data_IF_034976257480
#
_entry.id   IF_034976257480
#
_cell.length_a   1.000
_cell.length_b   1.000
_cell.length_c   1.000
_cell.angle_alpha   90.00
_cell.angle_beta   90.00
_cell.angle_gamma   90.00
#
_symmetry.space_group_name_H-M   'P 1'
#
loop_
_entity.id
_entity.type
_entity.pdbx_description
1 polymer ?
#
# COMPACT_ATOMS: atom_id res chain seq x y z
N UNK A 1 1.28 8.80 -8.36
CA UNK A 1 0.29 8.09 -9.79
C UNK A 1 0.02 7.04 -9.07
N UNK A 2 -1.51 6.92 -9.37
CA UNK A 2 -1.65 5.93 -8.29
C UNK A 2 -2.10 4.49 -9.76
N UNK A 3 -2.30 3.53 -8.86
CA UNK A 3 -2.43 2.16 -9.84
C UNK A 3 -3.11 2.70 -11.33
N UNK A 4 -4.28 3.16 -11.46
CA UNK A 4 -5.14 3.36 -12.37
C UNK A 4 -4.73 4.32 -13.30
N UNK A 5 -3.49 5.06 -13.10
CA UNK A 5 -2.53 6.14 -13.57
C UNK A 5 -3.10 7.46 -13.07
N UNK A 6 -4.25 7.48 -12.55
CA UNK A 6 -4.53 8.78 -11.85
C UNK A 6 -3.66 9.44 -11.34
N UNK A 7 -3.03 11.31 -11.86
CA UNK A 7 -2.58 12.08 -10.65
C UNK A 7 -3.24 12.82 -9.77
N UNK A 8 -3.01 11.90 -8.42
CA UNK A 8 -3.53 12.61 -7.27
C UNK A 8 -2.74 13.63 -6.36
N UNK A 9 -2.90 14.67 -5.43
CA UNK A 9 -2.58 15.43 -4.65
C UNK A 9 -1.90 15.44 -3.62
N UNK A 10 -2.57 14.12 -3.17
CA UNK A 10 -2.03 13.43 -1.56
C UNK A 10 -1.22 12.47 -2.03
N UNK A 11 -0.76 11.49 -0.53
CA UNK A 11 -0.39 9.84 -0.24
C UNK A 11 -1.86 9.43 0.09
N UNK A 12 -2.58 9.95 0.79
CA UNK A 12 -4.21 9.72 1.14
C UNK A 12 -4.58 9.72 -0.03
N UNK A 13 -5.21 10.58 -1.00
CA UNK A 13 -5.57 10.51 -1.93
C UNK A 13 -5.46 9.20 -3.12
N UNK A 14 -3.89 8.81 -2.83
CA UNK A 14 -3.46 7.63 -3.57
C UNK A 14 -3.87 6.84 -3.16
N UNK A 15 -3.94 6.44 -1.84
CA UNK A 15 -4.13 5.20 -1.24
C UNK A 15 -5.66 4.73 -1.21
N UNK A 16 -6.57 5.95 -1.18
CA UNK A 16 -8.03 6.00 -1.48
C UNK A 16 -8.31 5.18 -2.87
N UNK A 17 -7.72 6.24 -4.07
CA UNK A 17 -7.73 5.57 -5.37
C UNK A 17 -6.96 4.11 -5.65
N UNK A 18 -6.13 3.72 -5.07
CA UNK A 18 -5.46 2.27 -5.23
C UNK A 18 -6.56 1.28 -4.53
N UNK A 19 -7.09 1.80 -3.61
CA UNK A 19 -7.97 1.01 -2.75
C UNK A 19 -9.12 0.88 -3.62
N UNK A 20 -10.19 2.08 -3.92
CA UNK A 20 -11.27 1.37 -4.88
C UNK A 20 -10.93 0.94 -5.84
N UNK A 21 -9.87 1.12 -6.82
CA UNK A 21 -9.01 0.47 -7.93
C UNK A 21 -8.78 -1.61 -7.97
N UNK A 22 -8.14 -1.20 -6.51
CA UNK A 22 -8.17 -3.08 -6.11
C UNK A 22 -9.45 -4.11 -5.77
N UNK A 23 -10.67 -2.86 -5.59
CA UNK A 23 -12.15 -3.34 -5.25
C UNK A 23 -12.96 -3.38 -6.74
N UNK A 24 -12.28 -2.76 -7.74
CA UNK A 24 -13.04 -2.68 -8.89
C UNK A 24 -13.95 -1.63 -9.11
N UNK A 25 -13.90 -0.36 -7.78
CA UNK A 25 -14.83 0.31 -8.06
C UNK A 25 -14.71 1.51 -8.85
N UNK A 26 -15.92 1.77 -9.68
CA UNK A 26 -15.40 2.81 -10.62
C UNK A 26 -15.71 4.47 -10.05
N UNK A 27 -14.35 5.01 -10.03
CA UNK A 27 -14.95 6.51 -9.64
C UNK A 27 -13.88 7.35 -10.63
N UNK A 28 -14.14 8.55 -9.98
CA UNK A 28 -14.03 9.95 -10.97
C UNK A 28 -13.78 10.73 -9.66
N UNK A 29 -11.64 11.56 -9.63
CA UNK A 29 -11.10 11.79 -9.40
C UNK A 29 -11.16 13.32 -9.76
N UNK A 30 -11.92 14.24 -8.52
CA UNK A 30 -11.76 15.63 -9.03
C UNK A 30 -13.06 16.07 -9.56
N UNK A 31 -14.47 15.55 -9.68
CA UNK A 31 -15.14 15.54 -10.27
C UNK A 31 -15.60 17.27 -9.86
N UNK A 32 -16.04 17.64 -11.17
CA UNK A 32 -16.81 19.49 -11.09
C UNK A 32 -18.30 19.02 -10.89
N UNK A 33 -18.59 19.71 -9.26
CA UNK A 33 -20.20 19.70 -8.83
C UNK A 33 -20.50 20.96 -9.16
N UNK A 34 -21.19 21.64 -9.56
CA UNK A 34 -21.74 23.23 -9.80
C UNK A 34 -22.73 23.62 -8.57
N UNK A 35 -22.54 24.20 -8.26
CA UNK A 35 -23.80 24.85 -6.56
C UNK A 35 -24.26 26.05 -7.55
N UNK A 36 -25.49 26.70 -7.32
CA UNK A 36 -26.14 27.74 -8.06
C UNK A 36 -24.75 29.13 -7.16
N UNK A 37 -24.41 28.91 -6.23
CA UNK A 37 -23.62 29.85 -5.46
C UNK A 37 -22.24 29.55 -5.68
N UNK A 38 -21.51 28.53 -6.00
CA UNK A 38 -20.36 27.87 -6.01
C UNK A 38 -19.96 26.52 -6.70
N UNK A 39 -18.54 26.22 -7.04
CA UNK A 39 -17.95 25.25 -7.61
C UNK A 39 -17.45 24.51 -6.37
N UNK A 40 -17.57 23.21 -6.42
CA UNK A 40 -16.79 22.27 -5.60
C UNK A 40 -16.61 21.04 -6.36
N UNK A 41 -15.39 20.76 -5.97
CA UNK A 41 -14.52 19.47 -6.55
C UNK A 41 -14.33 18.84 -4.97
N UNK A 42 -14.97 17.86 -4.71
CA UNK A 42 -14.57 16.30 -3.94
C UNK A 42 -13.30 15.92 -4.41
N UNK A 43 -12.81 14.83 -3.75
CA UNK A 43 -11.85 14.26 -3.88
C UNK A 43 -12.04 13.09 -4.93
N UNK A 44 -12.98 12.25 -4.42
CA UNK A 44 -13.81 11.48 -5.78
C UNK A 44 -14.94 11.23 -5.44
N UNK A 45 -15.91 10.57 -6.85
CA UNK A 45 -17.00 10.98 -6.71
C UNK A 45 -17.16 8.95 -7.67
N UNK A 46 -18.15 8.22 -6.74
CA UNK A 46 -18.79 6.52 -7.22
C UNK A 46 -19.58 6.67 -7.76
N UNK A 47 -19.59 6.51 -9.06
CA UNK A 47 -21.37 6.33 -9.39
C UNK A 47 -21.92 5.20 -9.27
N UNK A 48 -21.56 4.20 -8.86
CA UNK A 48 -22.51 2.88 -8.75
C UNK A 48 -23.02 2.95 -7.14
N UNK A 49 -22.62 4.15 -6.47
CA UNK A 49 -22.91 4.16 -5.28
C UNK A 49 -23.44 5.17 -4.83
N UNK A 50 -23.73 6.63 -5.96
CA UNK A 50 -23.96 7.77 -6.18
C UNK A 50 -23.25 8.50 -5.10
N UNK A 51 -21.90 8.46 -4.85
CA UNK A 51 -21.21 8.66 -3.42
C UNK A 51 -20.41 9.59 -3.57
N UNK A 52 -20.31 10.94 -3.14
CA UNK A 52 -19.26 11.50 -2.93
C UNK A 52 -18.37 11.89 -2.02
N UNK A 53 -17.07 11.29 -2.25
CA UNK A 53 -16.08 10.99 -1.14
C UNK A 53 -15.25 12.70 -1.06
N UNK A 54 -14.89 13.36 0.28
CA UNK A 54 -13.60 13.97 0.83
C UNK A 54 -12.97 13.98 1.53
N UNK A 55 -11.84 13.85 1.45
CA UNK A 55 -10.60 13.30 2.27
C UNK A 55 -10.42 14.49 3.19
N UNK A 56 -10.14 14.39 4.17
CA UNK A 56 -9.52 16.18 4.85
C UNK A 56 -8.50 15.69 6.01
N UNK A 57 -7.36 16.23 5.06
CA UNK A 57 -6.21 16.39 5.62
C UNK A 57 -5.62 17.15 7.12
N UNK A 58 -6.43 18.28 6.95
CA UNK A 58 -6.32 19.22 8.09
C UNK A 58 -7.47 19.18 8.66
N UNK A 59 -7.68 19.49 10.35
CA UNK A 59 -8.68 19.68 11.13
C UNK A 59 -9.37 20.88 10.80
N UNK A 60 -8.19 22.22 10.35
CA UNK A 60 -8.74 23.59 10.21
C UNK A 60 -9.52 23.67 9.15
N UNK A 61 -9.58 22.66 8.43
CA UNK A 61 -10.39 22.53 6.45
C UNK A 61 -12.04 22.80 6.75
N UNK A 62 -12.34 24.23 6.48
CA UNK A 62 -13.90 24.52 6.41
C UNK A 62 -15.01 23.64 6.35
N UNK A 63 -15.53 22.82 6.67
CA UNK A 63 -16.48 21.93 5.59
C UNK A 63 -17.90 22.20 6.03
N UNK A 64 -18.35 22.65 6.86
CA UNK A 64 -19.66 22.79 7.53
C UNK A 64 -20.68 23.26 6.35
N UNK A 65 -20.48 24.53 5.16
CA UNK A 65 -20.70 24.92 4.23
C UNK A 65 -21.32 23.79 2.92
N UNK A 66 -20.36 22.69 2.97
CA UNK A 66 -20.63 22.18 1.66
C UNK A 66 -21.71 21.02 1.71
N UNK A 67 -21.43 20.04 3.02
CA UNK A 67 -22.41 19.19 3.40
C UNK A 67 -23.41 20.00 2.98
N UNK A 68 -24.24 21.30 3.45
CA UNK A 68 -25.52 21.49 3.63
C UNK A 68 -25.97 21.70 2.10
N UNK A 69 -24.95 21.77 1.32
CA UNK A 69 -25.44 22.18 -0.06
C UNK A 69 -25.30 20.65 -0.88
N UNK A 70 -24.66 20.36 -0.64
CA UNK A 70 -24.65 18.36 -1.14
C UNK A 70 -25.97 17.80 -0.81
N UNK A 71 -26.91 17.74 0.31
CA UNK A 71 -28.18 17.96 1.28
C UNK A 71 -28.91 18.66 0.64
N UNK A 72 -29.10 19.33 0.21
CA UNK A 72 -29.53 20.34 -0.70
C UNK A 72 -30.06 20.39 -1.85
N UNK A 73 -29.16 20.00 -2.89
CA UNK A 73 -29.27 18.96 -3.85
C UNK A 73 -29.23 17.93 -4.06
N UNK A 74 -29.89 16.70 -2.90
CA UNK A 74 -29.68 15.52 -2.78
C UNK A 74 -28.99 14.68 -3.23
N UNK A 75 -27.85 15.01 -2.78
CA UNK A 75 -26.27 14.45 -2.98
C UNK A 75 -25.77 14.08 -1.98
N UNK A 76 -25.02 12.69 -1.82
CA UNK A 76 -24.38 12.48 -0.50
C UNK A 76 -23.43 12.55 -0.63
N UNK A 77 -22.19 13.37 0.19
CA UNK A 77 -20.96 13.85 0.58
C UNK A 77 -20.82 12.73 2.08
N UNK A 78 -19.08 12.13 1.67
CA UNK A 78 -19.18 11.55 2.84
C UNK A 78 -17.72 11.81 3.03
N UNK A 79 -17.21 12.40 4.30
CA UNK A 79 -16.05 12.97 4.95
C UNK A 79 -14.84 11.43 5.42
N UNK A 80 -14.29 11.87 4.96
CA UNK A 80 -12.51 11.00 5.62
C UNK A 80 -11.63 11.63 6.12
N UNK A 81 -11.17 11.45 6.95
CA UNK A 81 -9.53 12.28 7.79
C UNK A 81 -8.56 11.10 7.59
N UNK A 82 -7.33 12.20 7.88
CA UNK A 82 -5.71 11.92 7.72
C UNK A 82 -5.97 11.03 9.19
N UNK A 83 -6.41 11.16 10.25
CA UNK A 83 -6.14 9.94 11.29
C UNK A 83 -6.16 9.09 11.02
N UNK A 84 -7.40 8.84 10.54
CA UNK A 84 -8.18 7.55 10.11
C UNK A 84 -6.74 6.56 9.26
N UNK A 85 -6.37 7.09 8.27
CA UNK A 85 -5.38 6.51 7.25
C UNK A 85 -4.27 5.66 8.48
N UNK A 86 -3.75 6.11 9.54
CA UNK A 86 -2.46 5.75 10.18
C UNK A 86 -3.00 3.85 10.42
N UNK A 87 -4.29 3.58 10.77
CA UNK A 87 -4.48 2.68 10.87
C UNK A 87 -5.00 1.92 9.34
N UNK A 88 -4.42 1.86 8.68
CA UNK A 88 -4.66 0.88 6.93
C UNK A 88 -5.69 0.18 7.22
N UNK A 89 -5.89 -0.76 8.61
CA UNK A 89 -6.86 -1.84 8.49
C UNK A 89 -7.98 -1.41 9.06
N UNK A 90 -8.37 -0.75 9.36
CA UNK A 90 -9.41 0.45 10.12
C UNK A 90 -9.82 1.41 9.20
N UNK A 91 -8.92 1.69 8.61
CA UNK A 91 -9.11 2.35 7.27
C UNK A 91 -9.81 2.10 6.47
N UNK A 92 -9.48 0.75 6.07
CA UNK A 92 -10.49 -0.39 5.09
C UNK A 92 -11.05 -0.74 5.29
N UNK A 93 -11.82 -0.68 6.76
CA UNK A 93 -13.19 -1.05 7.14
C UNK A 93 -14.34 -0.27 6.96
N UNK A 94 -13.98 1.11 7.41
CA UNK A 94 -14.95 2.40 6.95
C UNK A 94 -14.82 2.65 5.79
N UNK A 95 -14.09 2.33 5.17
CA UNK A 95 -13.99 2.58 3.61
C UNK A 95 -15.23 1.42 2.69
N UNK A 96 -15.01 -0.15 2.81
CA UNK A 96 -15.59 -0.68 2.50
C UNK A 96 -17.54 -0.61 3.29
N UNK A 97 -17.33 -0.49 4.57
CA UNK A 97 -18.88 0.45 5.07
C UNK A 97 -19.57 1.43 4.65
N UNK A 98 -18.64 1.99 4.48
CA UNK A 98 -19.15 3.93 3.63
C UNK A 98 -19.55 3.75 2.11
N UNK A 99 -19.03 2.41 1.48
CA UNK A 99 -19.28 2.09 0.11
C UNK A 99 -19.81 0.71 -0.26
N UNK A 100 -20.22 -0.03 0.88
CA UNK A 100 -20.27 -1.38 0.08
C UNK A 100 -22.40 -1.76 0.55
N UNK A 101 -22.66 -0.19 1.55
CA UNK A 101 -24.00 -0.48 2.01
C UNK A 101 -24.95 0.31 0.84
N UNK A 102 -24.22 0.53 -0.38
CA UNK A 102 -25.09 1.95 -1.63
C UNK A 102 -24.36 1.29 -2.77
N UNK A 103 -24.13 0.17 -2.86
CA UNK A 103 -23.49 -0.80 -4.23
C UNK A 103 -24.43 -1.35 -4.42
N UNK A 104 -25.08 -2.06 -5.40
CA UNK A 104 -26.15 -2.36 -5.77
C UNK A 104 -25.97 -4.23 -5.04
N UNK A 105 -26.91 -4.83 -5.14
CA UNK A 105 -27.60 -5.97 -4.93
C UNK A 105 -26.77 -6.99 -5.42
N UNK A 106 -25.56 -7.68 -5.11
CA UNK A 106 -24.93 -8.80 -6.59
C UNK A 106 -23.40 -7.98 -6.26
N UNK A 107 -23.08 -7.01 -6.07
CA UNK A 107 -22.09 -6.22 -6.36
C UNK A 107 -20.51 -7.25 -5.80
N UNK A 108 -19.69 -7.25 -6.38
CA UNK A 108 -18.61 -8.11 -5.97
C UNK A 108 -17.90 -7.50 -5.70
N UNK A 109 -17.44 -7.30 -4.27
CA UNK A 109 -15.92 -6.71 -4.17
C UNK A 109 -14.49 -7.84 -4.15
N UNK A 110 -14.38 -7.68 -5.83
CA UNK A 110 -13.27 -8.54 -6.12
C UNK A 110 -11.81 -8.16 -6.25
N UNK A 111 -10.80 -8.63 -5.87
CA UNK A 111 -9.51 -8.41 -6.25
C UNK A 111 -10.03 -7.64 -8.17
N UNK A 112 -9.27 -6.88 -8.08
CA UNK A 112 -9.68 -6.31 -9.63
C UNK A 112 -8.06 -6.28 -10.19
N UNK A 113 -7.25 -6.29 -9.61
CA UNK A 113 -5.48 -6.31 -9.85
C UNK A 113 -5.05 -8.10 -9.75
N UNK A 114 -4.08 -8.55 -10.59
CA UNK A 114 -3.42 -9.69 -10.58
C UNK A 114 -2.39 -9.32 -9.41
N UNK A 115 -1.47 -9.96 -8.78
CA UNK A 115 -0.22 -9.79 -8.55
C UNK A 115 0.72 -9.35 -9.04
N UNK A 116 0.44 -9.88 -10.13
CA UNK A 116 1.67 -9.76 -11.29
C UNK A 116 1.23 -8.17 -11.87
N UNK A 117 -0.09 -7.47 -11.75
CA UNK A 117 0.04 -5.86 -12.41
C UNK A 117 0.46 -5.02 -11.22
N UNK A 118 0.26 -5.96 -9.74
CA UNK A 118 0.85 -4.89 -8.79
C UNK A 118 1.89 -4.80 -8.60
N UNK A 119 2.69 -5.72 -9.17
CA UNK A 119 4.67 -6.13 -8.78
C UNK A 119 4.72 -5.32 -9.89
N UNK A 120 4.14 -4.92 -11.28
CA UNK A 120 4.47 -4.31 -12.10
C UNK A 120 4.54 -2.61 -11.82
N UNK A 121 3.85 -2.47 -11.05
CA UNK A 121 3.56 -0.87 -10.37
C UNK A 121 4.54 -0.76 -9.37
N UNK A 122 4.89 -1.70 -8.24
CA UNK A 122 5.93 -1.05 -7.51
C UNK A 122 7.43 -2.09 -7.95
N UNK A 123 7.63 -2.00 -9.38
CA UNK A 123 8.85 -2.93 -9.62
C UNK A 123 10.14 -2.12 -9.31
N UNK A 124 9.94 -0.70 -9.10
CA UNK A 124 11.46 0.12 -8.94
C UNK A 124 11.69 -0.10 -6.97
N UNK A 125 10.20 -0.23 -6.43
CA UNK A 125 11.07 -0.34 -4.75
C UNK A 125 11.26 -1.98 -4.63
N UNK A 126 10.64 -2.82 -5.56
CA UNK A 126 10.91 -3.94 -5.13
C UNK A 126 12.14 -4.43 -5.70
N UNK A 127 12.80 -4.09 -6.85
CA UNK A 127 14.32 -4.08 -7.09
C UNK A 127 14.84 -3.06 -6.18
N UNK A 128 14.49 -2.49 -5.39
CA UNK A 128 15.33 -1.52 -4.66
C UNK A 128 15.83 -3.01 -3.58
N UNK A 129 14.39 -2.89 -2.53
CA UNK A 129 14.16 -3.97 -1.65
C UNK A 129 14.92 -5.57 -2.22
N UNK A 130 15.04 -5.94 -3.12
CA UNK A 130 15.66 -7.20 -3.35
C UNK A 130 17.09 -6.66 -3.54
N UNK A 131 17.39 -5.75 -4.41
CA UNK A 131 19.02 -5.10 -4.10
C UNK A 131 19.49 -5.28 -2.83
N UNK A 132 18.46 -4.80 -1.70
CA UNK A 132 19.07 -4.46 -0.66
C UNK A 132 19.06 -5.73 0.12
N UNK A 133 18.07 -7.04 -0.24
CA UNK A 133 18.06 -8.47 0.70
C UNK A 133 19.50 -9.10 -0.20
N UNK A 134 19.96 -8.79 -1.30
CA UNK A 134 21.21 -9.46 -2.07
C UNK A 134 22.27 -9.23 -1.39
N UNK A 135 22.42 -8.52 -1.04
CA UNK A 135 23.37 -7.62 -0.01
C UNK A 135 23.62 -7.69 1.04
N UNK A 136 22.08 -8.39 1.66
CA UNK A 136 22.39 -9.01 3.16
C UNK A 136 22.40 -10.32 3.36
N UNK A 137 22.11 -10.81 1.95
CA UNK A 137 22.49 -12.21 2.29
C UNK A 137 24.12 -12.37 1.69
N UNK A 138 24.40 -11.50 0.92
CA UNK A 138 26.30 -11.74 0.96
C UNK A 138 26.75 -11.65 2.07
N UNK A 139 26.63 -10.75 2.43
CA UNK A 139 26.99 -10.10 4.08
C UNK A 139 26.95 -11.47 5.30
N UNK A 140 25.76 -11.63 5.20
CA UNK A 140 25.29 -13.06 6.13
C UNK A 140 26.88 -14.16 5.86
N UNK A 141 26.59 -14.54 4.57
CA UNK A 141 27.37 -15.48 3.91
C UNK A 141 29.18 -15.22 4.42
N UNK A 142 29.46 -13.87 4.10
CA UNK A 142 30.78 -13.31 3.92
C UNK A 142 31.57 -13.65 6.08
N UNK A 143 30.25 -12.99 6.30
CA UNK A 143 30.30 -13.04 7.59
C UNK A 143 30.19 -14.37 8.66
N UNK A 144 29.82 -15.52 8.02
CA UNK A 144 29.00 -16.43 8.27
C UNK A 144 28.17 -16.39 9.96
N UNK A 145 27.36 -15.28 9.54
CA UNK A 145 26.27 -14.46 11.20
C UNK A 145 24.99 -15.89 10.69
N UNK A 146 24.65 -16.54 11.53
CA UNK A 146 23.32 -16.78 11.85
C UNK A 146 22.17 -15.32 11.63
N UNK A 147 21.12 -15.81 10.94
CA UNK A 147 20.22 -15.05 10.63
C UNK A 147 19.38 -14.46 11.81
N UNK A 148 19.42 -15.59 12.60
CA UNK A 148 19.13 -14.92 14.21
C UNK A 148 19.95 -13.92 15.17
N UNK A 149 21.12 -14.23 14.70
CA UNK A 149 22.16 -12.86 14.98
C UNK A 149 22.02 -11.51 14.75
N UNK A 150 21.83 -11.80 13.58
CA UNK A 150 21.48 -10.48 12.59
C UNK A 150 19.98 -9.97 12.81
N UNK A 151 18.70 -10.45 13.37
CA UNK A 151 17.78 -9.82 13.61
C UNK A 151 17.68 -9.87 15.01
N UNK A 152 18.64 -10.41 16.08
CA UNK A 152 18.59 -9.85 17.67
C UNK A 152 19.35 -8.58 17.21
N UNK A 153 20.07 -8.45 16.79
CA UNK A 153 21.07 -7.12 16.39
C UNK A 153 20.17 -6.18 15.73
N UNK A 154 19.55 -6.59 14.72
CA UNK A 154 18.53 -5.49 14.10
C UNK A 154 17.49 -4.67 15.10
N UNK A 155 17.20 -5.68 16.36
CA UNK A 155 16.00 -5.22 16.88
C UNK A 155 16.38 -4.35 17.74
N UNK A 156 17.76 -3.96 18.37
CA UNK A 156 18.29 -2.95 18.61
C UNK A 156 18.97 -1.55 18.19
N UNK A 157 18.62 -1.60 16.66
CA UNK A 157 19.32 -0.35 16.00
C UNK A 157 18.00 0.76 16.31
N UNK A 158 18.47 1.97 16.19
CA UNK A 158 17.65 3.48 16.91
C UNK A 158 16.43 3.30 15.14
N UNK A 159 16.98 3.47 14.48
CA UNK A 159 16.31 3.63 13.15
C UNK A 159 15.17 2.35 13.05
N UNK A 160 13.53 3.04 13.68
CA UNK A 160 12.78 1.91 13.25
C UNK A 160 12.79 1.22 11.41
N UNK A 161 12.74 2.02 10.09
CA UNK A 161 13.00 1.35 8.94
C UNK A 161 14.21 -0.08 9.11
N UNK A 162 14.83 -0.01 9.74
CA UNK A 162 16.07 -0.83 9.46
C UNK A 162 15.50 -1.88 10.67
N UNK A 163 15.03 -1.64 11.52
CA UNK A 163 13.88 -2.97 12.09
C UNK A 163 13.27 -3.28 11.40
N UNK A 164 12.34 -2.89 10.62
CA UNK A 164 10.86 -3.50 10.19
C UNK A 164 11.68 -4.09 8.62
N UNK A 165 13.00 -3.67 7.83
CA UNK A 165 13.55 -4.41 6.84
C UNK A 165 14.24 -5.27 7.73
N UNK A 166 14.55 -5.89 8.69
CA UNK A 166 15.26 -7.40 8.67
C UNK A 166 14.11 -8.26 9.56
N UNK A 167 12.83 -7.43 10.04
CA UNK A 167 11.93 -8.58 9.67
C UNK A 167 11.24 -8.73 9.09
N UNK A 168 10.89 -8.52 7.76
CA UNK A 168 10.70 -8.35 6.60
C UNK A 168 11.68 -9.13 5.44
N UNK A 169 12.70 -8.84 5.62
CA UNK A 169 13.86 -9.87 4.93
C UNK A 169 14.37 -10.84 5.61
N UNK A 170 14.57 -11.21 6.93
CA UNK A 170 14.72 -12.71 7.62
C UNK A 170 13.92 -13.86 6.77
N UNK A 171 12.90 -13.65 6.94
CA UNK A 171 11.74 -14.72 6.64
C UNK A 171 12.21 -15.11 5.03
N UNK A 172 12.16 -14.15 4.10
CA UNK A 172 12.49 -14.68 2.74
C UNK A 172 14.30 -15.23 2.40
N UNK A 173 15.41 -14.47 3.11
CA UNK A 173 16.08 -14.93 2.74
C UNK A 173 16.21 -16.23 3.60
N UNK A 174 15.39 -16.66 4.52
CA UNK A 174 15.53 -18.05 5.18
C UNK A 174 14.85 -19.22 3.78
N UNK A 175 14.08 -18.52 3.51
CA UNK A 175 13.06 -19.41 2.48
C UNK A 175 14.09 -19.15 1.33
N UNK A 176 14.79 -18.81 0.68
CA UNK A 176 15.56 -18.69 -0.33
C UNK A 176 16.66 -19.85 -0.04
N UNK A 177 17.35 -19.56 1.46
CA UNK A 177 18.27 -20.81 2.03
C UNK A 177 17.79 -21.65 1.52
N UNK A 178 16.47 -21.92 2.11
CA UNK A 178 15.64 -23.53 2.22
C UNK A 178 15.29 -23.91 0.75
N UNK A 179 15.34 -22.76 0.30
CA UNK A 179 15.03 -22.99 -1.58
C UNK A 179 15.97 -24.16 -2.54
N UNK A 180 17.69 -23.26 -2.01
CA UNK A 180 18.63 -23.44 -2.93
C UNK A 180 19.15 -24.63 -2.24
N UNK A 181 19.19 -25.32 -0.58
CA UNK A 181 19.42 -26.80 -0.20
C UNK A 181 18.94 -27.65 -0.59
N UNK A 182 16.99 -27.11 -1.01
CA UNK A 182 16.54 -28.53 -1.34
C UNK A 182 16.35 -28.58 -3.11
N UNK A 183 17.02 -27.65 -3.91
CA UNK A 183 17.59 -27.92 -5.05
C UNK A 183 18.89 -28.16 -4.87
N UNK A 184 19.77 -28.35 -4.02
CA UNK A 184 21.13 -28.26 -4.31
C UNK A 184 21.81 -26.74 -5.21
N UNK A 185 21.27 -26.02 -5.39
CA UNK A 185 21.74 -24.80 -5.91
C UNK A 185 22.88 -24.29 -5.06
N UNK A 186 23.84 -23.84 -6.07
CA UNK A 186 25.23 -23.36 -4.92
C UNK A 186 25.02 -21.74 -5.76
N UNK A 187 25.38 -20.27 -4.41
CA UNK A 187 25.64 -19.06 -4.91
C UNK A 187 27.37 -19.45 -4.99
N UNK A 188 27.73 -17.90 -5.51
CA UNK A 188 29.18 -17.64 -6.03
C UNK A 188 29.60 -17.77 -4.64
N UNK A 189 29.02 -17.26 -3.36
CA UNK A 189 29.97 -17.28 -2.20
C UNK A 189 29.74 -18.64 -1.47
N UNK A 190 28.79 -19.19 -1.72
CA UNK A 190 28.39 -21.03 -1.21
C UNK A 190 29.63 -21.94 -2.05
N UNK A 191 29.91 -21.26 -3.06
CA UNK A 191 31.26 -21.87 -4.08
C UNK A 191 32.80 -21.53 -3.13
N UNK A 192 32.76 -20.25 -2.68
CA UNK A 192 34.07 -19.98 -2.29
C UNK A 192 33.63 -20.68 -0.81
N UNK A 193 33.06 -20.55 -0.04
CA UNK A 193 32.92 -21.11 1.32
C UNK A 193 33.08 -22.80 1.09
N UNK A 194 32.50 -23.54 0.42
CA UNK A 194 33.13 -24.80 -0.22
C UNK A 194 34.07 -25.24 -0.37
N UNK A 195 34.60 -24.36 -1.04
CA UNK A 195 36.10 -24.41 -1.63
C UNK A 195 37.10 -24.20 -0.49
N UNK A 196 36.68 -23.13 0.11
CA UNK A 196 37.94 -22.88 1.66
C UNK A 196 37.83 -24.31 2.70
N UNK A 197 36.62 -24.84 2.79
CA UNK A 197 37.05 -25.72 3.62
C UNK A 197 36.81 -27.01 3.08
N UNK A 198 38.01 -27.53 1.90
CA UNK A 198 38.30 -28.13 1.12
C UNK A 198 39.87 -28.53 2.04
N UNK A 199 40.29 -26.98 2.02
CA UNK A 199 41.90 -26.93 2.59
C UNK A 199 41.86 -26.47 4.39
#
# INVERSE_FOLDING_TARGET
>A
TTLNGTKVRSKSEQYISDWLYRHNIKFIYEPKVNFRDFDFRPDFFIPEANLYLEHISNKSYPTNGKEKQFKKANKLLVKTFEHQIENTNLFNLVLERIIKNRLPSGYHFSAAISFEEEFRYYHKEVKDFVSQLLRVIDMIKIENNSTKFILDKSQKDQHERVRDFYKLAIPVIERYKSYCTNKSYLDFNDMISKTISLF
#
